data_IF_981432475841
#
_entry.id   IF_981432475841
#
_cell.length_a   1.000
_cell.length_b   1.000
_cell.length_c   1.000
_cell.angle_alpha   90.00
_cell.angle_beta   90.00
_cell.angle_gamma   90.00
#
_symmetry.space_group_name_H-M   'P 1'
#
loop_
_entity.id
_entity.type
_entity.pdbx_description
1 polymer ?
#
# COMPACT_ATOMS: atom_id res chain seq x y z
N UNK A 1 -9.63 -25.08 35.61
CA UNK A 1 -9.41 -23.98 34.31
C UNK A 1 -10.06 -24.18 33.22
N UNK A 2 -10.95 -23.29 32.85
CA UNK A 2 -12.07 -23.28 31.96
C UNK A 2 -11.02 -23.13 30.37
N UNK A 3 -11.10 -24.81 29.76
CA UNK A 3 -10.09 -24.63 28.89
C UNK A 3 -11.43 -23.71 27.76
N UNK A 4 -12.88 -23.47 27.83
CA UNK A 4 -13.74 -22.71 27.00
C UNK A 4 -13.00 -21.26 26.49
N UNK A 5 -12.13 -20.62 27.73
CA UNK A 5 -12.25 -19.21 27.82
C UNK A 5 -10.72 -19.54 27.05
N UNK A 6 -9.72 -20.34 26.96
CA UNK A 6 -8.58 -20.44 25.72
C UNK A 6 -9.12 -20.63 24.52
N UNK A 7 -9.88 -21.59 24.56
CA UNK A 7 -10.49 -21.91 23.48
C UNK A 7 -11.16 -20.29 22.49
N UNK A 8 -11.94 -19.45 23.10
CA UNK A 8 -12.54 -18.30 22.68
C UNK A 8 -11.43 -17.63 22.56
N UNK A 9 -10.12 -17.31 23.34
CA UNK A 9 -9.16 -16.66 22.69
C UNK A 9 -8.27 -17.09 21.82
N UNK A 10 -8.07 -17.99 21.69
CA UNK A 10 -7.42 -18.71 20.32
C UNK A 10 -8.53 -18.61 19.38
N UNK A 11 -9.52 -18.74 19.06
CA UNK A 11 -10.76 -18.46 17.92
C UNK A 11 -10.43 -16.95 17.38
N UNK A 12 -10.51 -16.14 18.70
CA UNK A 12 -10.78 -14.40 18.17
C UNK A 12 -9.76 -14.60 17.11
N UNK A 13 -8.38 -14.26 17.86
CA UNK A 13 -7.17 -14.35 17.03
C UNK A 13 -7.09 -15.24 15.59
N UNK A 14 -7.55 -16.26 15.40
CA UNK A 14 -7.90 -17.14 14.60
C UNK A 14 -8.77 -16.76 12.94
N UNK A 15 -9.99 -16.36 13.61
CA UNK A 15 -10.94 -15.54 12.50
C UNK A 15 -10.34 -14.42 11.92
N UNK A 16 -10.13 -13.69 12.78
CA UNK A 16 -9.70 -12.27 12.63
C UNK A 16 -8.21 -12.18 11.47
N UNK A 17 -7.68 -13.06 12.09
CA UNK A 17 -6.14 -13.53 10.83
C UNK A 17 -7.21 -14.13 9.80
N UNK A 18 -7.67 -15.16 9.75
CA UNK A 18 -8.57 -15.69 8.55
C UNK A 18 -9.22 -14.38 7.99
N UNK A 19 -9.50 -13.73 8.02
CA UNK A 19 -10.98 -12.56 7.71
C UNK A 19 -9.76 -11.31 6.60
N UNK A 20 -8.76 -11.21 7.58
CA UNK A 20 -7.05 -10.25 6.67
C UNK A 20 -6.96 -11.33 5.28
N UNK A 21 -6.45 -12.49 5.55
CA UNK A 21 -6.04 -13.11 4.37
C UNK A 21 -7.03 -13.43 3.16
N UNK A 22 -8.41 -13.30 3.80
CA UNK A 22 -9.59 -13.00 2.49
C UNK A 22 -9.57 -11.56 2.14
N UNK A 23 -9.44 -10.76 3.05
CA UNK A 23 -9.25 -9.40 2.48
C UNK A 23 -7.75 -8.95 1.51
N UNK A 24 -7.11 -9.63 2.08
CA UNK A 24 -5.86 -9.23 1.05
C UNK A 24 -5.80 -9.99 -0.49
N UNK A 25 -6.78 -11.24 -0.70
CA UNK A 25 -6.80 -12.04 -1.83
C UNK A 25 -8.15 -11.54 -2.15
N UNK A 26 -8.59 -10.96 -2.02
CA UNK A 26 -9.98 -10.34 -2.57
C UNK A 26 -9.91 -8.95 -2.81
N UNK A 27 -9.30 -7.70 -2.59
CA UNK A 27 -8.49 -6.28 -2.76
C UNK A 27 -7.76 -6.43 -3.79
N UNK A 28 -7.02 -7.84 -4.13
CA UNK A 28 -5.69 -8.22 -5.04
C UNK A 28 -4.54 -7.46 -4.63
N UNK A 29 -4.13 -7.19 -3.31
CA UNK A 29 -3.05 -7.29 -2.69
C UNK A 29 -1.82 -8.01 -2.59
N UNK A 30 -2.63 -9.43 -2.76
CA UNK A 30 -1.75 -10.67 -3.02
C UNK A 30 -1.42 -10.70 -3.99
N UNK A 31 -1.94 -10.71 -4.98
CA UNK A 31 -0.96 -10.49 -6.24
C UNK A 31 0.03 -8.87 -6.84
N UNK A 32 -0.32 -7.95 -6.28
CA UNK A 32 0.57 -7.48 -5.95
C UNK A 32 2.07 -7.96 -5.24
N UNK A 33 1.75 -8.55 -4.32
CA UNK A 33 2.60 -9.21 -3.63
C UNK A 33 3.62 -10.17 -3.76
N UNK A 34 3.15 -10.93 -4.86
CA UNK A 34 3.31 -12.09 -5.67
C UNK A 34 4.53 -11.58 -6.34
N UNK A 35 4.30 -10.03 -7.28
CA UNK A 35 4.96 -9.57 -8.21
C UNK A 35 6.15 -8.54 -7.76
N UNK A 36 5.98 -7.54 -6.51
CA UNK A 36 6.92 -6.48 -6.28
C UNK A 36 6.92 -6.57 -4.84
N UNK A 37 7.17 -7.65 -3.91
CA UNK A 37 7.47 -8.24 -2.62
C UNK A 37 8.15 -6.99 -2.46
N UNK A 38 8.33 -6.71 -1.24
CA UNK A 38 9.40 -5.60 -1.13
C UNK A 38 10.24 -6.69 0.66
N UNK A 39 10.86 -7.15 0.67
CA UNK A 39 11.48 -7.73 1.75
C UNK A 39 12.28 -6.44 3.14
N UNK A 40 12.44 -5.62 2.34
CA UNK A 40 12.57 -4.59 3.45
C UNK A 40 12.28 -3.13 3.05
N UNK A 41 12.34 -2.29 3.87
CA UNK A 41 11.71 -0.80 3.80
C UNK A 41 12.95 -0.18 3.18
N UNK A 42 12.86 0.50 2.04
CA UNK A 42 13.60 1.40 1.61
C UNK A 42 14.30 2.49 2.57
N UNK A 43 15.84 2.81 2.75
CA UNK A 43 16.86 3.59 3.43
C UNK A 43 16.41 5.18 3.64
N UNK A 44 16.03 5.58 2.12
CA UNK A 44 16.28 6.89 1.06
C UNK A 44 14.73 7.25 1.02
N UNK A 45 14.42 8.71 1.15
CA UNK A 45 13.01 8.93 0.43
C UNK A 45 12.23 9.65 1.68
N UNK A 46 11.04 9.99 1.10
CA UNK A 46 9.98 10.73 1.56
C UNK A 46 8.78 9.73 2.21
N UNK A 47 9.12 9.02 3.82
CA UNK A 47 7.85 8.35 4.21
C UNK A 47 6.88 9.22 4.99
N UNK A 48 5.70 8.84 4.75
CA UNK A 48 3.94 8.81 4.74
C UNK A 48 3.12 7.68 5.50
N UNK A 49 3.29 7.93 7.14
CA UNK A 49 2.62 7.10 7.89
C UNK A 49 1.03 7.44 8.31
N UNK A 50 0.67 6.36 8.04
CA UNK A 50 -1.10 6.46 8.43
C UNK A 50 -2.15 7.15 7.47
N UNK A 51 -1.13 7.23 6.08
CA UNK A 51 -2.19 7.27 5.10
C UNK A 51 -3.76 7.04 4.49
N UNK A 52 -4.41 7.70 3.79
CA UNK A 52 -5.46 7.02 3.24
C UNK A 52 -4.85 6.05 1.80
N UNK A 53 -5.35 4.66 1.74
CA UNK A 53 -4.83 4.10 0.57
C UNK A 53 -6.22 3.33 0.24
N UNK A 54 -6.60 3.14 -1.10
CA UNK A 54 -7.50 2.12 -1.42
C UNK A 54 -6.51 1.27 -3.10
N UNK A 55 -6.90 0.06 -2.50
CA UNK A 55 -6.65 -1.07 -3.75
C UNK A 55 -8.11 -1.31 -4.00
N UNK A 56 -8.23 -1.56 -5.29
CA UNK A 56 -9.34 -2.23 -6.13
C UNK A 56 -10.71 -1.51 -5.31
N UNK A 57 -11.33 -2.33 -4.14
CA UNK A 57 -12.43 -2.20 -3.72
C UNK A 57 -12.39 -2.27 -1.72
N UNK A 58 -10.84 -2.26 -1.63
CA UNK A 58 -10.67 -2.51 -0.03
C UNK A 58 -9.94 -1.04 0.23
N UNK A 59 -10.66 -0.15 1.35
CA UNK A 59 -9.97 0.91 1.77
C UNK A 59 -9.01 0.57 3.33
N UNK A 60 -7.79 1.14 3.04
CA UNK A 60 -6.66 0.81 4.17
C UNK A 60 -6.57 2.40 4.50
N UNK A 61 -7.04 2.93 5.65
CA UNK A 61 -7.32 4.34 6.18
C UNK A 61 -6.36 4.39 7.30
N UNK A 62 -5.24 5.22 7.58
CA UNK A 62 -4.62 5.43 9.01
C UNK A 62 -3.97 4.28 9.12
N UNK A 63 -4.20 3.37 8.38
CA UNK A 63 -2.64 2.31 8.49
C UNK A 63 -1.38 2.11 7.60
N UNK A 64 -1.89 2.80 6.69
CA UNK A 64 -1.14 2.31 5.32
C UNK A 64 0.39 3.44 5.78
N UNK A 65 1.44 3.18 5.64
CA UNK A 65 2.66 3.37 5.24
C UNK A 65 3.11 3.37 3.88
N UNK A 66 3.52 4.64 3.23
CA UNK A 66 3.53 4.62 1.73
C UNK A 66 5.19 5.72 1.99
N UNK A 67 6.54 5.20 1.79
CA UNK A 67 7.75 6.01 0.97
C UNK A 67 7.66 6.27 -0.35
N UNK A 68 8.25 7.04 -0.83
CA UNK A 68 8.72 7.10 -2.14
C UNK A 68 10.32 7.41 -1.68
N UNK A 69 10.29 6.14 -2.83
CA UNK A 69 12.42 6.00 -2.83
C UNK A 69 12.76 6.27 -4.38
N UNK A 70 13.97 6.03 -4.99
CA UNK A 70 14.43 5.90 -5.91
C UNK A 70 13.99 4.65 -6.71
N UNK A 71 13.98 3.62 -5.98
CA UNK A 71 13.68 2.63 -6.63
C UNK A 71 11.83 1.92 -6.87
N UNK A 72 11.30 3.24 -6.48
CA UNK A 72 9.45 3.22 -6.26
C UNK A 72 9.36 3.53 -5.20
N UNK A 73 7.66 3.64 -5.36
CA UNK A 73 6.55 3.76 -4.68
C UNK A 73 6.66 2.57 -3.59
N UNK A 74 7.07 2.70 -2.47
CA UNK A 74 7.33 1.12 -1.07
C UNK A 74 5.76 1.46 -0.60
N UNK A 75 4.62 0.44 -0.28
CA UNK A 75 3.98 0.68 0.34
C UNK A 75 3.62 -0.65 1.67
N UNK A 76 3.37 0.05 2.86
CA UNK A 76 3.06 -1.24 3.88
C UNK A 76 2.02 -0.82 4.87
N UNK A 77 1.10 -1.88 5.73
CA UNK A 77 0.13 -1.64 6.31
C UNK A 77 0.56 -2.08 7.61
N UNK A 78 0.22 -1.81 8.43
CA UNK A 78 0.59 -2.28 9.96
C UNK A 78 1.00 -3.43 10.49
N UNK A 79 1.79 -4.33 10.86
CA UNK A 79 2.40 -5.33 11.08
C UNK A 79 1.61 -6.25 11.36
N UNK A 80 0.38 -5.86 12.06
CA UNK A 80 -1.01 -6.77 12.25
C UNK A 80 -1.61 -7.38 11.36
N UNK A 81 -1.75 -7.30 10.40
CA UNK A 81 -2.24 -7.05 9.35
C UNK A 81 -2.09 -8.31 8.27
N UNK A 82 -1.97 -9.68 9.18
CA UNK A 82 -1.35 -10.64 8.17
C UNK A 82 -2.12 -10.82 6.69
N UNK A 83 -1.08 -11.60 5.83
CA UNK A 83 -1.54 -11.30 4.23
C UNK A 83 -1.25 -10.27 3.36
N UNK A 84 -1.06 -9.34 4.33
CA UNK A 84 -0.48 -7.94 4.08
C UNK A 84 1.09 -7.46 3.57
N UNK A 85 1.82 -8.44 2.76
CA UNK A 85 2.77 -8.09 2.30
C UNK A 85 4.05 -6.45 2.10
N UNK A 86 4.60 -5.81 2.55
CA UNK A 86 5.26 -4.74 1.88
C UNK A 86 5.64 -5.05 0.41
N UNK A 87 5.35 -3.86 -0.09
CA UNK A 87 5.14 -3.68 -1.84
C UNK A 87 6.44 -3.08 -1.95
N UNK A 88 7.53 -2.58 -3.33
CA UNK A 88 8.22 -1.91 -4.00
C UNK A 88 7.60 -2.10 -5.04
N UNK A 89 7.13 -1.12 -5.49
CA UNK A 89 6.29 -0.89 -6.84
C UNK A 89 7.01 0.39 -8.16
N UNK A 90 8.20 -0.14 -8.66
CA UNK A 90 8.99 0.80 -9.63
C UNK A 90 8.17 1.73 -10.22
N UNK A 91 8.91 2.55 -10.52
CA UNK A 91 8.08 3.98 -11.00
C UNK A 91 7.90 3.72 -12.31
N UNK A 92 8.58 2.62 -12.90
CA UNK A 92 8.23 2.01 -14.32
C UNK A 92 6.84 1.19 -14.63
N UNK A 93 6.65 1.12 -13.71
CA UNK A 93 5.63 -0.59 -13.40
C UNK A 93 4.24 0.98 -12.68
N UNK A 94 4.15 2.54 -12.42
CA UNK A 94 3.22 3.01 -11.97
C UNK A 94 2.74 4.10 -12.66
N UNK A 95 1.36 3.85 -13.79
CA UNK A 95 0.58 4.94 -14.41
C UNK A 95 -0.51 5.92 -13.98
N UNK A 96 -0.35 7.09 -13.40
CA UNK A 96 -1.00 8.13 -12.94
C UNK A 96 -2.32 8.14 -13.95
N UNK A 97 -3.23 7.59 -13.59
CA UNK A 97 -4.80 7.68 -15.05
C UNK A 97 -5.38 8.60 -14.24
N UNK A 98 -5.13 9.68 -12.94
CA UNK A 98 -6.29 10.66 -13.25
C UNK A 98 -5.84 11.02 -11.43
N UNK A 99 -6.01 12.24 -11.79
CA UNK A 99 -5.95 13.33 -10.23
C UNK A 99 -7.69 13.74 -10.19
N UNK A 100 -7.52 13.81 -8.50
CA UNK A 100 -8.96 14.31 -8.26
C UNK A 100 -8.90 15.04 -7.33
N UNK A 101 -8.95 16.51 -7.30
CA UNK A 101 -8.95 17.15 -6.24
C UNK A 101 -9.98 18.08 -6.38
N UNK A 102 -10.28 17.62 -4.59
CA UNK A 102 -11.54 18.17 -3.97
C UNK A 102 -11.34 19.86 -3.14
N UNK A 103 -12.05 20.23 -2.54
CA UNK A 103 -11.74 21.18 -1.40
C UNK A 103 -11.40 21.16 -0.40
N UNK A 104 -11.17 19.46 0.29
CA UNK A 104 -11.00 19.03 1.46
C UNK A 104 -9.55 17.90 1.03
N UNK A 105 -9.66 17.62 0.24
CA UNK A 105 -8.58 16.34 0.03
C UNK A 105 -8.15 16.63 -1.65
N UNK A 106 -7.00 15.38 -1.64
CA UNK A 106 -6.97 15.34 -3.13
C UNK A 106 -6.14 14.30 -3.07
N UNK A 107 -6.60 13.37 -4.32
CA UNK A 107 -6.61 11.74 -4.63
C UNK A 107 -5.64 11.53 -6.41
N UNK A 108 -5.00 10.58 -6.37
CA UNK A 108 -4.42 10.11 -7.15
C UNK A 108 -5.11 8.97 -7.74
N UNK A 109 -5.43 8.58 -8.50
CA UNK A 109 -5.75 6.85 -9.28
C UNK A 109 -4.74 6.46 -9.80
N UNK A 110 -4.10 5.49 -8.97
CA UNK A 110 -2.73 5.05 -10.38
C UNK A 110 -2.81 3.52 -10.60
N UNK A 111 -2.81 3.05 -12.03
CA UNK A 111 -2.60 1.52 -12.27
C UNK A 111 -1.11 0.80 -11.91
N UNK A 112 -1.06 -0.02 -11.26
CA UNK A 112 -0.05 -1.16 -11.68
C UNK A 112 0.15 -2.00 -12.33
N UNK A 113 1.32 -2.13 -13.51
CA UNK A 113 1.84 -3.00 -14.50
C UNK A 113 0.41 -2.45 -15.70
N UNK A 114 1.06 -3.76 -16.85
CA UNK A 114 0.02 -3.32 -17.80
C UNK A 114 -0.05 -5.06 -18.60
N UNK A 115 -0.96 -5.67 -18.44
CA UNK A 115 -2.54 -4.91 -18.03
C UNK A 115 -2.50 -4.76 -16.37
N UNK A 116 -3.28 -4.14 -16.57
CA UNK A 116 -3.43 -3.48 -15.22
C UNK A 116 -3.51 -4.57 -14.04
N UNK A 117 -2.89 -4.76 -13.42
CA UNK A 117 -2.77 -6.09 -11.69
C UNK A 117 -3.63 -5.63 -10.84
N UNK A 118 -3.74 -3.97 -10.83
CA UNK A 118 -4.16 -3.18 -9.65
C UNK A 118 -4.92 -1.75 -9.90
N UNK A 119 -5.77 -1.30 -9.23
CA UNK A 119 -6.13 0.52 -9.50
C UNK A 119 -5.66 0.39 -7.58
N UNK A 120 -4.91 1.75 -7.73
CA UNK A 120 -4.55 2.27 -6.60
C UNK A 120 -4.56 3.63 -6.68
N UNK A 121 -6.06 4.24 -5.16
CA UNK A 121 -5.85 5.05 -5.17
C UNK A 121 -5.13 6.14 -3.89
N UNK A 122 -4.24 6.78 -4.08
CA UNK A 122 -3.33 7.61 -2.95
C UNK A 122 -3.30 8.76 -3.38
N UNK A 123 -3.26 9.60 -1.97
CA UNK A 123 -3.04 10.84 -1.30
C UNK A 123 -2.73 12.18 -3.00
N UNK A 124 -2.65 12.88 -3.16
CA UNK A 124 -2.17 13.40 -4.06
C UNK A 124 -0.40 13.98 -3.66
N UNK A 125 -0.28 14.46 -2.73
CA UNK A 125 0.63 14.71 -1.81
C UNK A 125 1.74 13.91 -2.41
N UNK A 126 1.55 12.26 -2.10
CA UNK A 126 2.84 11.74 -2.21
C UNK A 126 2.99 11.68 -3.76
N UNK A 127 2.14 11.63 -4.21
CA UNK A 127 2.64 11.83 -5.73
C UNK A 127 3.14 13.05 -6.51
N UNK A 128 2.72 14.30 -5.78
CA UNK A 128 3.59 15.13 -6.10
C UNK A 128 5.07 15.37 -5.38
N UNK A 129 5.30 14.96 -4.15
CA UNK A 129 6.61 14.26 -3.79
C UNK A 129 7.40 13.20 -4.34
N UNK A 130 6.22 12.66 -5.04
CA UNK A 130 7.09 11.60 -6.00
C UNK A 130 8.01 12.40 -7.52
N UNK A 131 7.12 13.11 -7.83
CA UNK A 131 7.27 13.91 -9.16
C UNK A 131 8.68 15.12 -8.60
N UNK A 132 8.70 15.91 -7.47
CA UNK A 132 9.54 17.03 -6.79
C UNK A 132 10.98 15.81 -6.95
N UNK A 133 10.61 14.82 -6.64
CA UNK A 133 12.21 13.69 -6.15
C UNK A 133 12.31 13.04 -7.62
N UNK A 134 11.86 12.81 -8.04
CA UNK A 134 11.70 12.61 -9.56
C UNK A 134 12.61 13.61 -10.79
N UNK A 135 12.27 14.64 -10.65
CA UNK A 135 12.64 15.99 -11.43
C UNK A 135 14.08 16.94 -10.23
N UNK A 136 14.03 16.39 -9.21
CA UNK A 136 15.61 16.39 -8.86
C UNK A 136 17.01 16.13 -9.21
N UNK A 137 16.37 14.55 -9.64
CA UNK A 137 17.33 13.40 -9.86
C UNK A 137 17.75 13.56 -11.32
N UNK A 138 17.01 14.13 -12.23
CA UNK A 138 17.04 14.48 -13.73
C UNK A 138 17.66 15.54 -13.69
N UNK A 139 18.17 16.79 -12.69
CA UNK A 139 18.75 17.76 -12.66
C UNK A 139 20.32 17.98 -11.94
N UNK A 140 20.85 16.44 -11.50
CA UNK A 140 21.87 16.03 -11.62
C UNK A 140 22.86 14.85 -12.39
N UNK A 141 22.05 14.63 -13.33
CA UNK A 141 22.66 13.99 -14.17
C UNK A 141 22.96 14.71 -15.49
#
# INVERSE_FOLDING_TARGET
MPWEVYFAFALIPGIFAGLLVVIAKLSGWTKLAERFRADREPDDGTCFRGQFFRIGWCDYNGCMTIRVSPEGLYLAVWPIFVGHAPLLIPWSALRVVEERRRRWFAVALVEVDQPPLARLQLPLKVIDAARDWLRSQDLED
#
